data_IF_921723586504
#
_entry.id   IF_921723586504
#
_cell.length_a   1.000
_cell.length_b   1.000
_cell.length_c   1.000
_cell.angle_alpha   90.00
_cell.angle_beta   90.00
_cell.angle_gamma   90.00
#
_symmetry.space_group_name_H-M   'P 1'
#
loop_
_entity.id
_entity.type
_entity.pdbx_description
1 polymer ?
#
# COMPACT_ATOMS: atom_id res chain seq x y z
N UNK A 1 -33.95 -71.32 -25.81
CA UNK A 1 -33.28 -70.31 -27.09
C UNK A 1 -32.64 -71.54 -28.15
N UNK A 2 -33.02 -72.10 -28.66
CA UNK A 2 -33.58 -71.91 -30.10
C UNK A 2 -34.01 -70.74 -30.90
N UNK A 3 -33.91 -71.32 -32.40
CA UNK A 3 -34.17 -72.21 -32.97
C UNK A 3 -33.53 -72.13 -34.34
N UNK A 4 -32.78 -73.22 -35.21
CA UNK A 4 -33.23 -74.20 -35.54
C UNK A 4 -33.43 -74.10 -37.41
N UNK A 5 -33.04 -75.05 -38.10
CA UNK A 5 -33.94 -75.70 -39.77
C UNK A 5 -32.93 -75.28 -40.60
N UNK A 6 -32.44 -76.09 -41.46
CA UNK A 6 -33.27 -76.93 -42.58
C UNK A 6 -33.12 -76.19 -43.93
N UNK A 7 -32.74 -76.36 -44.83
CA UNK A 7 -32.69 -78.11 -45.30
C UNK A 7 -32.40 -77.74 -47.14
N UNK A 8 -31.66 -78.87 -47.60
CA UNK A 8 -31.56 -80.38 -47.82
C UNK A 8 -30.78 -80.86 -49.46
N UNK A 9 -30.48 -81.83 -49.40
CA UNK A 9 -30.72 -82.62 -50.93
C UNK A 9 -29.02 -82.72 -51.57
N UNK A 10 -28.70 -83.59 -51.62
CA UNK A 10 -27.59 -84.07 -53.13
C UNK A 10 -28.41 -85.32 -53.98
N UNK A 11 -27.75 -85.48 -55.25
CA UNK A 11 -27.26 -86.65 -55.00
C UNK A 11 -25.89 -87.25 -56.34
N UNK A 12 -24.65 -87.26 -55.95
CA UNK A 12 -24.46 -89.26 -56.56
C UNK A 12 -25.01 -89.18 -57.98
N UNK A 13 -24.23 -90.34 -58.98
CA UNK A 13 -23.43 -91.00 -58.56
C UNK A 13 -22.84 -92.54 -59.91
N UNK A 14 -22.39 -92.64 -60.54
CA UNK A 14 -21.81 -93.94 -61.13
C UNK A 14 -23.13 -94.45 -62.73
N UNK A 15 -22.28 -95.03 -63.18
CA UNK A 15 -22.43 -96.23 -64.10
C UNK A 15 -21.71 -95.61 -65.71
N UNK A 16 -20.83 -96.86 -65.98
CA UNK A 16 -20.38 -98.22 -66.63
C UNK A 16 -21.00 -99.07 -67.25
N UNK A 17 -20.49 -99.10 -68.61
CA UNK A 17 -21.36 -100.66 -69.45
C UNK A 17 -20.83 -100.22 -70.72
N UNK A 18 -19.83 -101.60 -70.93
CA UNK A 18 -20.06 -102.74 -72.39
C UNK A 18 -21.59 -102.16 -73.24
N UNK A 19 -21.21 -103.01 -74.85
CA UNK A 19 -19.99 -103.66 -75.21
C UNK A 19 -20.19 -103.52 -76.68
N UNK A 20 -20.06 -103.56 -77.78
CA UNK A 20 -20.12 -104.52 -79.17
C UNK A 20 -21.31 -104.51 -79.63
N UNK A 21 -21.33 -103.94 -81.22
CA UNK A 21 -21.78 -104.34 -82.50
C UNK A 21 -21.18 -104.52 -83.86
N UNK A 22 -21.00 -104.79 -84.71
CA UNK A 22 -20.63 -104.77 -86.00
C UNK A 22 -21.21 -104.88 -86.90
N UNK A 23 -21.01 -104.55 -88.19
CA UNK A 23 -22.05 -104.48 -89.68
C UNK A 23 -23.03 -103.88 -89.31
N UNK A 24 -23.53 -102.85 -90.38
CA UNK A 24 -23.68 -103.12 -91.86
C UNK A 24 -23.50 -101.80 -93.34
N UNK A 25 -24.10 -101.93 -94.75
CA UNK A 25 -24.35 -101.52 -94.81
C UNK A 25 -23.92 -100.12 -96.13
N UNK A 26 -22.30 -100.72 -96.89
CA UNK A 26 -22.22 -99.87 -97.71
C UNK A 26 -22.92 -99.57 -99.06
N UNK A 27 -23.23 -98.20 -99.32
CA UNK A 27 -23.28 -97.51 -100.38
C UNK A 27 -24.02 -96.18 -100.07
N UNK A 28 -23.72 -94.68 -100.11
CA UNK A 28 -24.55 -93.72 -100.57
C UNK A 28 -23.71 -92.31 -100.15
N UNK A 29 -21.89 -92.28 -100.43
CA UNK A 29 -21.07 -91.42 -99.77
C UNK A 29 -20.95 -90.15 -100.60
N UNK A 30 -21.18 -90.60 -102.51
CA UNK A 30 -21.12 -89.54 -103.14
C UNK A 30 -21.88 -88.07 -103.35
N UNK A 31 -23.20 -88.35 -103.31
CA UNK A 31 -24.16 -87.55 -103.03
C UNK A 31 -24.11 -86.81 -101.73
N UNK A 32 -23.77 -87.77 -100.33
CA UNK A 32 -24.39 -86.95 -99.06
C UNK A 32 -23.01 -86.11 -98.65
N UNK A 33 -22.15 -85.93 -99.47
CA UNK A 33 -20.62 -85.10 -99.24
C UNK A 33 -21.28 -83.58 -99.69
N UNK A 34 -21.86 -83.19 -100.26
CA UNK A 34 -22.37 -81.27 -100.46
C UNK A 34 -23.58 -81.57 -99.30
N UNK A 35 -24.48 -82.63 -99.58
CA UNK A 35 -25.43 -82.29 -98.37
C UNK A 35 -24.68 -82.31 -97.13
N UNK A 36 -24.28 -83.03 -96.66
CA UNK A 36 -23.38 -82.98 -95.24
C UNK A 36 -22.38 -81.45 -95.40
N UNK A 37 -22.15 -80.63 -96.34
CA UNK A 37 -21.04 -79.47 -95.99
C UNK A 37 -22.03 -78.37 -95.82
N UNK A 38 -23.26 -78.33 -97.32
CA UNK A 38 -24.45 -77.38 -96.68
C UNK A 38 -25.03 -77.57 -95.18
N UNK A 39 -24.99 -78.84 -94.39
CA UNK A 39 -26.10 -78.99 -93.21
C UNK A 39 -24.26 -78.67 -92.22
N UNK A 40 -23.84 -78.64 -92.79
CA UNK A 40 -22.40 -78.74 -91.37
C UNK A 40 -22.30 -77.02 -91.81
N UNK A 41 -22.42 -76.38 -92.90
CA UNK A 41 -22.49 -74.62 -92.68
C UNK A 41 -23.44 -74.25 -92.22
N UNK A 42 -24.21 -74.81 -92.88
CA UNK A 42 -25.95 -73.94 -92.03
C UNK A 42 -25.79 -74.41 -90.56
N UNK A 43 -25.18 -75.36 -89.91
CA UNK A 43 -24.70 -75.74 -88.30
C UNK A 43 -24.03 -74.83 -87.77
N UNK A 44 -23.24 -74.47 -88.88
CA UNK A 44 -21.44 -73.50 -88.07
C UNK A 44 -22.29 -72.50 -87.95
N UNK A 45 -23.09 -71.65 -88.96
CA UNK A 45 -23.79 -70.23 -89.21
C UNK A 45 -25.13 -69.99 -88.35
N UNK A 46 -25.72 -71.70 -88.07
CA UNK A 46 -26.80 -71.29 -86.42
C UNK A 46 -26.10 -71.04 -85.29
N UNK A 47 -25.00 -72.28 -84.84
CA UNK A 47 -24.25 -71.70 -84.34
C UNK A 47 -23.25 -70.59 -83.93
N UNK A 48 -23.19 -70.27 -85.02
CA UNK A 48 -22.56 -68.31 -84.83
C UNK A 48 -23.40 -67.50 -84.60
N UNK A 49 -24.84 -67.63 -85.15
CA UNK A 49 -26.01 -67.06 -84.89
C UNK A 49 -26.21 -67.06 -83.43
N UNK A 50 -26.75 -68.24 -82.90
CA UNK A 50 -26.72 -67.81 -81.55
C UNK A 50 -25.74 -67.44 -80.70
N UNK A 51 -24.53 -67.96 -80.92
CA UNK A 51 -23.17 -67.04 -80.36
C UNK A 51 -23.14 -65.92 -80.39
N UNK A 52 -23.77 -65.01 -81.54
CA UNK A 52 -23.90 -63.71 -81.99
C UNK A 52 -24.82 -63.10 -80.86
N UNK A 53 -26.21 -63.99 -80.79
CA UNK A 53 -27.30 -63.44 -80.10
C UNK A 53 -26.44 -63.60 -78.74
N UNK A 54 -26.01 -64.48 -78.01
CA UNK A 54 -25.26 -64.79 -76.48
C UNK A 54 -24.51 -63.07 -76.26
N UNK A 55 -23.99 -63.36 -77.24
CA UNK A 55 -22.94 -62.09 -77.32
C UNK A 55 -23.21 -60.53 -76.95
N UNK A 56 -24.78 -60.56 -77.62
CA UNK A 56 -25.47 -59.09 -77.95
C UNK A 56 -25.99 -59.08 -76.43
N UNK A 57 -26.54 -59.96 -75.45
CA UNK A 57 -27.21 -59.48 -74.75
C UNK A 57 -26.56 -60.05 -73.38
N UNK A 58 -24.81 -60.60 -73.83
CA UNK A 58 -23.66 -60.21 -72.67
C UNK A 58 -23.29 -58.80 -72.81
N UNK A 59 -23.50 -58.11 -74.07
CA UNK A 59 -23.11 -56.80 -74.43
C UNK A 59 -24.01 -56.09 -73.94
N UNK A 60 -25.07 -56.09 -73.60
CA UNK A 60 -26.25 -55.06 -73.32
C UNK A 60 -25.98 -55.39 -71.80
N UNK A 61 -25.85 -56.82 -71.14
CA UNK A 61 -25.74 -56.62 -69.59
C UNK A 61 -24.45 -56.10 -69.54
N UNK A 62 -23.02 -55.77 -70.33
CA UNK A 62 -21.95 -54.72 -70.12
C UNK A 62 -22.45 -53.40 -69.21
N UNK A 63 -23.02 -52.93 -70.78
CA UNK A 63 -23.75 -51.16 -70.67
C UNK A 63 -24.22 -51.26 -69.48
N UNK A 64 -25.24 -51.94 -69.21
CA UNK A 64 -26.12 -51.65 -67.87
C UNK A 64 -25.49 -51.81 -66.93
N UNK A 65 -24.40 -52.45 -66.66
CA UNK A 65 -23.59 -52.50 -65.20
C UNK A 65 -22.43 -51.48 -65.38
N UNK A 66 -21.92 -50.50 -66.55
CA UNK A 66 -20.88 -49.92 -67.17
C UNK A 66 -21.89 -48.02 -66.87
N UNK A 67 -23.41 -48.96 -67.04
CA UNK A 67 -24.28 -47.11 -67.05
C UNK A 67 -24.33 -47.43 -64.45
N UNK A 68 -24.23 -48.40 -64.33
CA UNK A 68 -24.63 -48.55 -63.16
C UNK A 68 -23.37 -48.09 -62.56
N UNK A 69 -22.12 -48.07 -63.11
CA UNK A 69 -21.03 -48.23 -62.06
C UNK A 69 -20.67 -46.54 -62.32
N UNK A 70 -21.11 -45.98 -63.62
CA UNK A 70 -21.00 -44.36 -64.03
C UNK A 70 -21.90 -43.58 -63.36
N UNK A 71 -23.19 -43.88 -63.20
CA UNK A 71 -24.15 -43.22 -62.10
C UNK A 71 -23.54 -43.41 -60.80
N UNK A 72 -23.43 -44.41 -60.13
CA UNK A 72 -22.67 -44.37 -59.01
C UNK A 72 -21.51 -43.86 -58.41
N UNK A 73 -20.62 -43.32 -59.39
CA UNK A 73 -19.63 -42.78 -59.61
C UNK A 73 -19.64 -41.03 -59.56
N UNK A 74 -20.42 -40.79 -60.55
CA UNK A 74 -21.29 -39.39 -60.99
C UNK A 74 -21.29 -38.86 -59.12
N UNK A 75 -22.78 -39.68 -58.98
CA UNK A 75 -22.57 -39.42 -57.16
C UNK A 75 -21.87 -40.40 -56.13
N UNK A 76 -20.59 -39.98 -55.98
CA UNK A 76 -19.44 -39.95 -55.54
C UNK A 76 -18.40 -38.84 -56.00
N UNK A 77 -18.45 -37.88 -57.14
CA UNK A 77 -17.98 -37.29 -57.19
C UNK A 77 -18.57 -36.11 -56.91
N UNK A 78 -20.53 -36.10 -56.94
CA UNK A 78 -20.96 -34.81 -56.52
C UNK A 78 -20.69 -34.77 -54.90
N UNK A 79 -20.51 -36.17 -54.05
CA UNK A 79 -20.72 -35.97 -52.72
C UNK A 79 -19.46 -35.35 -52.26
N UNK A 80 -18.38 -35.93 -53.09
CA UNK A 80 -16.69 -35.21 -52.96
C UNK A 80 -16.88 -33.46 -52.91
N UNK A 81 -17.46 -33.26 -53.99
CA UNK A 81 -17.68 -31.32 -54.44
C UNK A 81 -18.42 -31.26 -53.55
N UNK A 82 -19.11 -31.77 -52.98
CA UNK A 82 -20.46 -30.98 -51.79
C UNK A 82 -19.21 -31.14 -50.60
N UNK A 83 -18.56 -31.74 -50.42
CA UNK A 83 -17.76 -32.02 -49.36
C UNK A 83 -16.97 -30.74 -49.13
N UNK A 84 -16.06 -30.45 -50.54
CA UNK A 84 -14.96 -29.41 -50.89
C UNK A 84 -15.67 -28.41 -50.36
N UNK A 85 -16.95 -27.65 -51.33
CA UNK A 85 -17.72 -26.90 -50.70
C UNK A 85 -18.18 -26.29 -49.19
N UNK A 86 -18.80 -27.95 -48.43
CA UNK A 86 -18.99 -27.50 -46.89
C UNK A 86 -17.60 -27.15 -46.57
N UNK A 87 -16.32 -27.84 -46.89
CA UNK A 87 -15.02 -27.48 -45.92
C UNK A 87 -14.78 -25.74 -46.47
N UNK A 88 -15.07 -25.59 -47.68
CA UNK A 88 -14.71 -24.20 -48.31
C UNK A 88 -15.88 -22.75 -47.48
N UNK A 89 -16.51 -22.97 -47.30
CA UNK A 89 -17.42 -22.42 -46.82
C UNK A 89 -17.90 -22.08 -45.11
N UNK A 90 -17.80 -23.22 -44.75
CA UNK A 90 -18.25 -23.30 -43.13
C UNK A 90 -16.47 -23.93 -42.48
N UNK A 91 -15.47 -24.15 -42.93
CA UNK A 91 -14.19 -24.35 -42.49
C UNK A 91 -13.96 -25.70 -41.99
N UNK A 92 -14.78 -26.86 -42.36
CA UNK A 92 -14.88 -27.98 -42.04
C UNK A 92 -14.77 -28.95 -42.93
N UNK A 93 -13.70 -30.10 -42.19
CA UNK A 93 -13.48 -31.08 -43.34
C UNK A 93 -14.68 -31.96 -42.31
N UNK A 94 -15.08 -33.04 -43.26
CA UNK A 94 -15.78 -34.04 -42.86
C UNK A 94 -14.95 -35.23 -43.15
N UNK A 95 -15.37 -36.43 -42.42
CA UNK A 95 -14.34 -37.74 -42.34
C UNK A 95 -15.01 -38.23 -44.39
N UNK A 96 -14.11 -38.55 -45.21
CA UNK A 96 -14.29 -39.69 -46.56
C UNK A 96 -15.10 -40.65 -46.08
N UNK A 97 -15.07 -41.63 -44.89
CA UNK A 97 -15.60 -42.75 -45.14
C UNK A 97 -17.06 -42.01 -44.94
N UNK A 98 -17.77 -41.25 -43.92
CA UNK A 98 -18.74 -40.55 -43.51
C UNK A 98 -19.64 -39.84 -44.97
N UNK A 99 -18.58 -39.04 -45.47
CA UNK A 99 -18.94 -38.29 -46.96
C UNK A 99 -19.28 -39.97 -48.34
N UNK A 100 -18.99 -40.86 -47.89
CA UNK A 100 -18.90 -42.20 -49.21
C UNK A 100 -20.28 -42.68 -48.52
N UNK A 101 -20.94 -43.00 -47.15
CA UNK A 101 -21.80 -43.89 -46.77
C UNK A 101 -23.00 -43.16 -46.22
N UNK A 102 -23.03 -41.47 -46.30
CA UNK A 102 -24.17 -40.84 -45.80
C UNK A 102 -24.90 -40.42 -47.05
N UNK A 103 -25.94 -40.30 -47.18
CA UNK A 103 -26.66 -39.32 -48.36
C UNK A 103 -26.16 -37.97 -48.37
N UNK A 104 -26.88 -36.95 -49.33
CA UNK A 104 -26.20 -35.46 -49.81
C UNK A 104 -26.81 -34.36 -48.77
N UNK A 105 -27.92 -34.78 -47.80
CA UNK A 105 -28.64 -34.00 -47.23
C UNK A 105 -27.81 -34.07 -45.66
N UNK A 106 -27.61 -35.26 -45.05
CA UNK A 106 -26.75 -36.14 -44.27
C UNK A 106 -25.59 -35.27 -44.30
N UNK A 107 -25.17 -35.01 -45.37
CA UNK A 107 -23.57 -34.44 -45.16
C UNK A 107 -23.64 -32.94 -44.97
N UNK A 108 -24.60 -32.42 -45.33
CA UNK A 108 -24.66 -30.73 -45.09
C UNK A 108 -25.30 -30.98 -44.14
N UNK A 109 -26.30 -31.76 -43.50
CA UNK A 109 -26.88 -31.32 -42.26
C UNK A 109 -25.70 -31.59 -40.71
N UNK A 110 -24.53 -32.57 -40.91
CA UNK A 110 -23.61 -32.81 -40.28
C UNK A 110 -22.63 -32.00 -40.87
N UNK A 111 -22.38 -31.15 -41.63
CA UNK A 111 -21.29 -30.01 -41.98
C UNK A 111 -22.17 -28.67 -41.16
N UNK A 112 -23.51 -28.25 -41.17
CA UNK A 112 -24.21 -27.45 -40.36
C UNK A 112 -24.06 -27.35 -38.88
N UNK A 113 -24.45 -28.67 -38.61
CA UNK A 113 -24.60 -28.83 -37.16
C UNK A 113 -23.06 -28.85 -35.98
N UNK A 114 -22.29 -29.46 -37.03
CA UNK A 114 -20.44 -29.04 -36.54
C UNK A 114 -20.35 -27.49 -36.61
N UNK A 115 -20.68 -26.64 -37.75
CA UNK A 115 -20.46 -25.23 -37.52
C UNK A 115 -21.06 -24.65 -36.57
N UNK A 116 -22.58 -25.19 -36.09
CA UNK A 116 -23.40 -24.75 -34.98
C UNK A 116 -23.31 -24.82 -33.67
N UNK A 117 -21.79 -25.85 -33.69
CA UNK A 117 -21.33 -26.65 -32.35
C UNK A 117 -20.08 -25.94 -31.95
N UNK A 118 -19.43 -25.73 -32.88
CA UNK A 118 -17.97 -24.69 -33.00
C UNK A 118 -18.57 -23.31 -32.81
N UNK A 119 -19.72 -22.89 -33.75
CA UNK A 119 -19.65 -21.43 -33.17
C UNK A 119 -19.96 -21.48 -31.30
N UNK A 120 -21.05 -21.62 -31.17
CA UNK A 120 -21.40 -21.99 -29.67
C UNK A 120 -20.72 -22.41 -28.62
N UNK A 121 -19.45 -23.37 -29.07
CA UNK A 121 -18.84 -23.40 -27.82
C UNK A 121 -17.20 -22.73 -28.30
N UNK A 122 -17.40 -21.57 -29.40
CA UNK A 122 -16.32 -20.42 -29.53
C UNK A 122 -17.13 -19.25 -28.78
N UNK A 123 -18.28 -18.56 -28.49
CA UNK A 123 -19.07 -18.15 -27.87
C UNK A 123 -18.52 -18.81 -26.31
N UNK A 124 -19.22 -19.63 -25.83
CA UNK A 124 -19.24 -20.04 -24.23
C UNK A 124 -17.27 -20.13 -23.91
N UNK A 125 -16.70 -20.17 -25.02
CA UNK A 125 -14.84 -20.02 -24.54
C UNK A 125 -14.78 -18.83 -24.32
N UNK A 126 -14.87 -17.95 -25.35
CA UNK A 126 -15.11 -16.22 -25.39
C UNK A 126 -15.52 -15.62 -23.62
N UNK A 127 -16.76 -16.15 -23.69
CA UNK A 127 -17.41 -15.43 -22.34
C UNK A 127 -16.63 -16.40 -21.12
N UNK A 128 -16.46 -17.73 -20.84
CA UNK A 128 -15.52 -18.00 -19.89
C UNK A 128 -14.53 -17.44 -19.85
N UNK A 129 -13.64 -17.24 -20.64
CA UNK A 129 -12.51 -16.42 -20.58
C UNK A 129 -12.39 -14.86 -20.30
N UNK A 130 -13.74 -14.45 -20.53
CA UNK A 130 -14.01 -12.90 -19.98
C UNK A 130 -14.13 -12.82 -18.31
N UNK A 131 -14.89 -13.72 -18.33
CA UNK A 131 -15.19 -13.85 -16.99
C UNK A 131 -14.11 -14.18 -16.06
N UNK A 132 -13.23 -15.32 -15.89
CA UNK A 132 -11.49 -15.65 -15.47
C UNK A 132 -10.89 -14.40 -15.58
N UNK A 133 -10.45 -13.37 -16.58
CA UNK A 133 -10.16 -12.42 -16.92
C UNK A 133 -10.80 -11.26 -15.77
N UNK A 134 -11.67 -11.39 -15.69
CA UNK A 134 -12.88 -9.84 -14.84
C UNK A 134 -12.92 -10.46 -13.58
N UNK A 135 -12.66 -11.88 -12.79
CA UNK A 135 -12.10 -12.19 -11.35
C UNK A 135 -11.14 -12.24 -11.30
N UNK A 136 -9.85 -12.20 -11.99
CA UNK A 136 -8.19 -12.02 -11.97
C UNK A 136 -7.93 -10.54 -11.40
N UNK A 137 -8.75 -9.40 -12.89
CA UNK A 137 -8.67 -8.17 -12.72
C UNK A 137 -9.48 -7.57 -11.13
N UNK A 138 -10.53 -8.26 -10.38
CA UNK A 138 -10.67 -7.92 -9.68
C UNK A 138 -9.68 -8.07 -7.97
N UNK A 139 -9.52 -9.12 -7.99
CA UNK A 139 -8.96 -9.96 -7.22
C UNK A 139 -7.74 -8.62 -7.22
N UNK A 140 -6.63 -8.34 -8.37
CA UNK A 140 -5.70 -7.86 -8.89
C UNK A 140 -5.70 -6.41 -7.92
N UNK A 141 -7.23 -6.01 -8.43
CA UNK A 141 -7.56 -4.36 -8.08
C UNK A 141 -7.75 -4.52 -6.16
N UNK A 142 -8.24 -5.43 -6.01
CA UNK A 142 -8.76 -5.66 -4.48
C UNK A 142 -7.26 -5.76 -3.83
N UNK A 143 -6.43 -6.10 -3.96
CA UNK A 143 -4.91 -6.49 -3.62
C UNK A 143 -3.94 -5.08 -3.54
N UNK A 144 -3.77 -4.64 -4.78
CA UNK A 144 -3.86 -3.08 -5.31
C UNK A 144 -3.55 -1.95 -4.23
N UNK A 145 -5.62 -2.16 -3.93
CA UNK A 145 -6.05 -1.33 -2.81
C UNK A 145 -5.86 -1.71 -1.48
N UNK A 146 -5.74 -2.77 -1.21
CA UNK A 146 -4.93 -3.12 0.10
C UNK A 146 -3.87 -2.21 0.81
N UNK A 147 -2.75 -3.00 -0.77
CA UNK A 147 -1.69 -2.36 -0.35
C UNK A 147 -1.25 -0.88 -0.36
N UNK A 148 -1.85 -0.23 -1.01
CA UNK A 148 -2.12 1.29 -1.21
C UNK A 148 -2.65 2.00 -0.14
N UNK A 149 -3.69 1.28 0.91
CA UNK A 149 -4.23 1.90 2.03
C UNK A 149 -3.17 1.81 2.99
N UNK A 150 -2.35 0.28 3.15
CA UNK A 150 -1.25 0.28 3.93
C UNK A 150 -0.05 0.66 4.02
N UNK A 151 0.33 1.05 2.62
CA UNK A 151 1.45 2.38 2.54
C UNK A 151 0.93 3.47 2.83
N UNK A 152 -0.11 4.18 2.58
CA UNK A 152 -0.81 5.11 2.93
C UNK A 152 -0.87 5.62 4.30
N UNK A 153 -1.00 4.33 5.18
CA UNK A 153 -1.48 4.58 6.80
C UNK A 153 0.31 4.46 7.42
N UNK A 154 1.02 3.64 7.04
CA UNK A 154 2.31 3.44 7.22
C UNK A 154 2.93 5.48 7.26
N UNK A 155 2.77 5.69 6.16
CA UNK A 155 3.63 7.09 5.77
C UNK A 155 3.14 8.24 6.44
N UNK A 156 1.43 8.29 6.78
CA UNK A 156 0.73 9.46 7.90
C UNK A 156 1.53 8.68 9.15
N UNK A 157 1.23 7.92 9.82
CA UNK A 157 2.08 7.37 10.67
C UNK A 157 3.52 8.23 11.06
N UNK A 158 4.22 7.41 10.07
CA UNK A 158 5.78 8.05 9.86
C UNK A 158 6.12 9.60 10.12
N UNK A 159 4.96 10.39 9.40
CA UNK A 159 4.67 11.79 8.99
C UNK A 159 4.36 12.09 10.83
N UNK A 160 3.86 11.61 11.74
CA UNK A 160 2.93 11.81 12.70
C UNK A 160 4.15 11.69 14.05
N UNK A 161 4.80 10.63 13.71
CA UNK A 161 6.29 10.39 14.59
C UNK A 161 7.41 10.96 14.46
N UNK A 162 7.53 11.28 13.13
CA UNK A 162 8.67 12.41 12.88
C UNK A 162 8.31 14.15 13.63
N UNK A 163 7.25 14.45 13.61
CA UNK A 163 6.63 15.44 14.12
C UNK A 163 6.67 15.42 15.43
N UNK A 164 6.20 13.92 15.88
CA UNK A 164 6.19 13.75 17.22
C UNK A 164 7.36 14.22 18.37
N UNK A 165 8.54 13.25 17.85
CA UNK A 165 9.65 13.32 17.91
C UNK A 165 10.32 14.83 18.10
N UNK A 166 10.19 15.76 16.88
CA UNK A 166 10.93 16.81 17.01
C UNK A 166 9.94 17.40 17.90
N UNK A 167 8.75 17.46 17.90
CA UNK A 167 8.26 18.91 19.17
C UNK A 167 8.68 17.79 20.91
N UNK A 168 8.46 16.97 20.94
CA UNK A 168 9.47 16.56 21.97
C UNK A 168 10.97 16.93 22.26
N UNK A 169 11.69 17.06 21.33
CA UNK A 169 13.19 17.14 21.51
C UNK A 169 13.24 18.51 21.86
N UNK A 170 12.22 19.64 20.86
CA UNK A 170 11.61 21.52 21.65
C UNK A 170 11.40 21.45 23.05
N UNK A 171 10.50 20.52 23.23
CA UNK A 171 10.09 20.45 24.56
C UNK A 171 10.77 20.61 25.44
N UNK A 172 11.54 19.53 25.83
CA UNK A 172 12.77 18.35 26.95
C UNK A 172 13.47 19.43 26.40
N UNK A 173 14.19 20.30 25.65
CA UNK A 173 15.32 21.26 25.88
C UNK A 173 14.46 22.87 26.18
N UNK A 174 13.78 22.95 25.92
CA UNK A 174 12.99 24.32 27.22
C UNK A 174 12.66 23.85 28.36
N UNK A 175 12.25 22.44 28.65
CA UNK A 175 12.10 22.09 29.82
C UNK A 175 13.59 22.16 30.64
N UNK A 176 14.43 21.43 30.02
CA UNK A 176 15.74 22.19 30.61
C UNK A 176 16.19 23.38 30.76
N UNK A 177 16.31 24.57 30.21
CA UNK A 177 16.84 25.60 29.88
C UNK A 177 15.95 26.53 31.22
N UNK A 178 14.50 26.23 31.14
CA UNK A 178 13.70 26.54 32.44
C UNK A 178 14.15 26.41 33.82
N UNK A 179 14.32 24.67 34.06
CA UNK A 179 14.81 24.27 35.48
C UNK A 179 16.24 24.70 35.18
N UNK A 180 17.17 25.60 34.99
CA UNK A 180 18.12 25.72 34.94
C UNK A 180 18.61 26.95 35.40
N UNK A 181 17.09 27.69 34.35
CA UNK A 181 17.04 29.33 35.09
C UNK A 181 16.77 29.46 36.27
N UNK A 182 15.20 28.51 36.50
CA UNK A 182 14.90 28.36 37.98
C UNK A 182 15.92 27.97 39.15
N UNK A 183 17.21 26.82 38.99
CA UNK A 183 18.64 26.68 39.53
C UNK A 183 18.86 27.88 39.92
N UNK A 184 19.66 28.51 38.65
CA UNK A 184 20.44 29.69 39.14
C UNK A 184 19.65 30.83 40.19
N UNK A 185 18.09 30.98 39.34
CA UNK A 185 17.59 32.48 39.91
C UNK A 185 17.37 31.69 41.57
N UNK A 186 16.96 30.43 41.84
CA UNK A 186 16.78 30.53 43.53
C UNK A 186 18.25 30.28 44.45
N UNK A 187 19.44 29.93 43.88
CA UNK A 187 20.82 29.98 44.28
C UNK A 187 20.86 31.32 44.37
N UNK A 188 21.16 32.59 43.88
CA UNK A 188 21.14 33.87 43.54
C UNK A 188 19.88 34.58 44.50
N UNK A 189 18.82 34.14 44.32
CA UNK A 189 18.03 35.06 45.34
C UNK A 189 18.34 34.58 47.23
N UNK A 190 19.11 33.54 47.44
CA UNK A 190 19.61 32.87 48.54
C UNK A 190 20.35 33.75 48.66
N UNK A 191 21.72 33.75 48.18
CA UNK A 191 23.12 34.85 47.97
C UNK A 191 22.69 36.08 48.28
N UNK A 192 21.71 36.79 47.72
CA UNK A 192 21.40 38.04 48.27
C UNK A 192 20.68 38.55 49.63
N UNK A 193 20.31 37.24 49.98
CA UNK A 193 19.41 37.68 51.26
C UNK A 193 20.53 37.23 52.20
N UNK A 194 21.52 35.76 52.01
CA UNK A 194 22.62 36.23 52.89
C UNK A 194 23.62 37.06 52.99
N UNK A 195 23.88 37.55 51.90
CA UNK A 195 24.65 39.26 51.69
C UNK A 195 24.14 40.29 52.84
N UNK A 196 22.85 40.37 52.66
CA UNK A 196 21.81 41.32 53.07
C UNK A 196 22.27 41.16 54.76
N UNK A 197 22.26 39.59 55.39
CA UNK A 197 22.22 39.43 57.05
C UNK A 197 23.86 39.83 57.45
N UNK A 198 24.69 39.27 56.37
CA UNK A 198 26.30 39.56 56.77
C UNK A 198 26.37 40.74 56.83
N UNK A 199 25.76 42.05 55.87
CA UNK A 199 25.90 43.22 55.97
C UNK A 199 24.95 43.74 57.39
N UNK A 200 24.29 43.10 57.55
CA UNK A 200 23.27 43.78 58.92
C UNK A 200 24.07 43.58 60.18
N UNK A 201 24.79 42.11 60.08
CA UNK A 201 25.63 41.82 61.09
C UNK A 201 27.04 42.23 61.63
N UNK A 202 27.33 42.37 60.56
CA UNK A 202 28.80 43.39 60.19
C UNK A 202 28.17 45.37 60.82
N UNK A 203 27.32 45.75 59.96
CA UNK A 203 27.02 47.09 61.40
C UNK A 203 26.67 47.04 62.72
N UNK A 204 26.17 45.68 62.90
CA UNK A 204 25.91 45.62 64.17
C UNK A 204 27.16 45.28 65.21
N UNK A 205 28.07 45.40 64.67
CA UNK A 205 29.71 44.87 65.37
C UNK A 205 30.01 46.05 65.18
N UNK A 206 30.07 46.65 64.11
CA UNK A 206 30.53 48.76 64.12
C UNK A 206 30.24 49.17 64.91
N UNK A 207 28.96 49.26 65.01
CA UNK A 207 27.89 50.02 66.39
C UNK A 207 28.23 49.78 67.45
N UNK A 208 28.70 48.49 68.03
CA UNK A 208 28.47 48.02 69.46
C UNK A 208 30.20 48.17 69.43
N UNK A 209 31.29 48.54 68.63
CA UNK A 209 32.25 48.51 68.98
C UNK A 209 32.80 50.43 69.03
N UNK A 210 31.89 51.54 68.48
CA UNK A 210 31.46 52.81 68.61
C UNK A 210 31.04 53.15 70.02
N UNK A 211 30.14 52.35 70.15
CA UNK A 211 29.23 52.40 71.74
C UNK A 211 30.48 51.77 72.96
N UNK A 212 31.36 51.07 72.88
CA UNK A 212 32.59 51.04 73.63
C UNK A 212 33.38 52.29 73.95
N UNK A 213 33.79 52.72 72.33
CA UNK A 213 34.81 53.38 72.20
C UNK A 213 34.24 54.73 73.20
N UNK A 214 32.90 55.30 72.73
CA UNK A 214 31.94 55.99 73.93
C UNK A 214 32.08 56.41 74.82
N UNK A 215 31.88 54.80 75.67
CA UNK A 215 31.58 54.78 76.81
C UNK A 215 33.06 54.81 77.58
N UNK A 216 34.39 53.82 76.93
CA UNK A 216 35.59 53.92 77.49
C UNK A 216 36.32 55.51 77.52
N UNK A 217 35.65 56.55 76.68
CA UNK A 217 36.17 58.01 76.55
C UNK A 217 34.86 59.01 77.56
N UNK A 218 34.04 57.98 77.78
CA UNK A 218 33.00 58.90 78.94
C UNK A 218 33.71 58.36 80.40
N UNK A 219 33.99 57.33 80.49
CA UNK A 219 35.20 57.22 81.82
C UNK A 219 36.39 57.50 81.74
N UNK A 220 37.37 58.37 80.97
CA UNK A 220 38.26 58.72 80.78
C UNK A 220 38.01 59.88 81.40
N UNK A 221 37.08 60.73 81.05
CA UNK A 221 36.87 61.79 81.16
C UNK A 221 35.99 62.12 82.77
N UNK A 222 35.26 61.33 83.09
CA UNK A 222 34.73 60.89 84.21
C UNK A 222 35.85 61.30 85.36
N UNK A 223 37.47 60.10 85.20
CA UNK A 223 38.33 60.46 86.04
C UNK A 223 38.92 61.60 85.75
N UNK A 224 39.37 62.19 85.10
CA UNK A 224 39.92 63.46 84.74
C UNK A 224 39.26 64.33 85.60
N UNK A 225 37.81 64.49 85.33
CA UNK A 225 36.87 65.45 86.31
C UNK A 225 37.28 65.06 87.73
N UNK A 226 37.31 64.04 88.27
CA UNK A 226 37.33 63.66 89.44
C UNK A 226 38.77 64.08 89.87
N UNK A 227 39.75 63.89 89.56
CA UNK A 227 41.18 64.21 89.26
C UNK A 227 41.21 65.56 89.82
N UNK A 228 40.83 66.55 89.17
CA UNK A 228 40.35 68.13 88.81
C UNK A 228 39.70 68.17 90.25
N UNK A 229 38.43 67.68 90.70
CA UNK A 229 37.46 67.87 91.80
C UNK A 229 38.31 67.47 93.09
N UNK A 230 39.03 66.40 92.84
CA UNK A 230 39.87 66.00 94.31
C UNK A 230 40.33 67.43 95.07
N UNK A 231 41.44 67.96 93.85
CA UNK A 231 42.72 68.50 93.83
C UNK A 231 41.95 70.28 94.23
N UNK A 232 40.66 70.79 93.27
CA UNK A 232 39.99 71.69 94.20
C UNK A 232 39.36 71.51 95.56
N UNK A 233 38.75 70.44 95.71
CA UNK A 233 38.58 69.68 97.33
C UNK A 233 39.54 70.50 98.21
N UNK A 234 40.73 69.48 97.69
CA UNK A 234 41.93 69.40 99.00
C UNK A 234 42.65 71.18 98.69
N UNK A 235 42.72 71.63 97.96
CA UNK A 235 42.73 73.22 97.47
C UNK A 235 41.85 74.04 98.54
N UNK A 236 40.67 73.70 98.24
CA UNK A 236 39.33 75.03 99.20
C UNK A 236 39.29 74.57 100.53
N UNK A 237 39.89 73.12 100.99
CA UNK A 237 40.26 72.89 102.64
C UNK A 237 41.08 73.35 103.08
N UNK A 238 42.16 73.62 102.14
CA UNK A 238 43.84 74.17 102.73
C UNK A 238 43.52 75.73 103.23
N UNK A 239 42.66 76.29 102.09
CA UNK A 239 42.69 77.52 102.79
C UNK A 239 41.56 78.05 103.21
N UNK A 240 40.80 76.97 103.83
CA UNK A 240 39.95 77.25 104.94
C UNK A 240 40.54 77.31 106.51
N UNK A 241 41.75 76.10 106.42
CA UNK A 241 42.29 75.99 107.58
C UNK A 241 43.50 76.80 107.63
N UNK A 242 43.90 77.36 106.25
CA UNK A 242 45.80 78.40 106.56
C UNK A 242 45.37 79.59 106.19
N UNK A 243 43.57 80.26 106.12
CA UNK A 243 43.69 81.43 105.40
C UNK A 243 41.96 82.14 105.69
N UNK A 244 41.94 82.14 107.22
CA UNK A 244 40.57 81.99 107.43
C UNK A 244 39.93 83.94 107.69
N UNK A 245 40.99 84.49 107.03
CA UNK A 245 40.26 85.80 107.06
C UNK A 245 40.08 86.29 105.77
N UNK A 246 40.00 85.16 104.88
CA UNK A 246 39.39 85.67 103.21
C UNK A 246 38.37 85.12 103.09
N UNK A 247 37.94 84.87 104.40
CA UNK A 247 35.77 83.95 104.07
C UNK A 247 34.99 85.16 104.52
N UNK A 248 35.67 86.01 104.86
CA UNK A 248 33.82 87.00 104.45
C UNK A 248 33.23 87.03 103.10
N UNK A 249 32.21 86.46 103.04
CA UNK A 249 31.19 86.59 101.98
C UNK A 249 31.36 88.17 101.35
N UNK A 250 31.37 88.40 100.01
CA UNK A 250 30.91 89.73 99.49
C UNK A 250 29.19 89.01 98.95
N UNK A 251 28.12 90.17 99.45
CA UNK A 251 27.46 90.05 99.47
C UNK A 251 27.03 90.84 98.44
N UNK A 252 27.46 90.94 97.69
CA UNK A 252 26.96 92.02 96.04
C UNK A 252 25.79 90.33 95.54
N UNK A 253 24.96 90.52 95.61
CA UNK A 253 24.02 91.46 95.32
C UNK A 253 24.78 91.68 93.63
N UNK A 254 24.11 91.26 92.68
CA UNK A 254 23.63 91.27 91.07
C UNK A 254 22.78 90.20 90.63
N UNK A 255 21.32 90.26 90.97
CA UNK A 255 20.50 89.13 90.29
C UNK A 255 20.58 89.80 88.46
N UNK A 256 21.38 88.59 87.76
CA UNK A 256 21.60 88.83 86.76
C UNK A 256 20.63 87.41 85.45
N UNK A 257 20.03 87.24 85.95
CA UNK A 257 19.10 86.23 84.77
C UNK A 257 18.94 86.55 83.29
N UNK A 258 19.91 86.52 83.00
CA UNK A 258 19.98 86.42 81.62
C UNK A 258 19.69 85.01 81.08
N UNK A 259 17.86 85.05 80.37
CA UNK A 259 17.69 84.09 79.89
C UNK A 259 18.48 83.73 78.42
N UNK A 260 18.72 82.20 79.27
CA UNK A 260 19.25 81.15 78.44
C UNK A 260 17.86 81.08 77.27
N UNK A 261 17.82 81.57 75.88
CA UNK A 261 17.35 81.50 75.09
C UNK A 261 17.34 79.61 74.74
N UNK A 262 16.06 79.45 74.73
CA UNK A 262 15.79 77.74 75.04
C UNK A 262 15.99 77.72 73.29
N UNK A 263 17.32 77.26 73.00
CA UNK A 263 17.54 76.75 71.05
C UNK A 263 16.11 75.92 70.62
N UNK A 264 15.47 76.68 69.86
CA UNK A 264 14.38 76.14 69.12
C UNK A 264 14.56 75.06 68.66
N UNK A 265 13.65 74.02 68.65
CA UNK A 265 14.43 72.79 67.30
C UNK A 265 13.60 72.96 66.31
N UNK A 266 14.61 72.88 65.17
CA UNK A 266 14.54 73.39 63.57
C UNK A 266 13.31 72.22 63.35
N UNK A 267 11.81 73.13 63.58
CA UNK A 267 10.56 72.48 62.80
C UNK A 267 10.71 72.62 61.36
N UNK A 268 11.18 71.69 60.78
CA UNK A 268 12.00 71.88 59.07
C UNK A 268 12.30 70.68 58.29
N UNK A 269 11.82 69.88 58.63
CA UNK A 269 11.87 68.47 58.17
C UNK A 269 10.58 68.01 57.39
N UNK A 270 10.11 68.17 56.15
CA UNK A 270 9.09 67.98 55.79
C UNK A 270 8.58 66.21 56.12
N UNK A 271 7.43 65.73 56.18
CA UNK A 271 7.22 64.29 56.02
C UNK A 271 7.69 63.57 54.38
N UNK A 272 8.12 62.55 55.14
CA UNK A 272 8.35 62.08 53.78
C UNK A 272 8.10 61.88 52.85
N UNK A 273 8.73 62.51 51.19
CA UNK A 273 8.31 62.42 50.19
C UNK A 273 8.07 60.91 49.53
N UNK A 274 7.03 60.31 49.19
CA UNK A 274 6.99 58.99 49.48
C UNK A 274 7.91 58.62 48.22
N UNK A 275 8.39 57.42 48.73
CA UNK A 275 9.97 57.00 47.28
C UNK A 275 9.31 56.71 46.10
N UNK A 276 9.19 57.41 44.92
CA UNK A 276 8.85 56.98 43.95
C UNK A 276 9.26 55.43 43.18
N UNK A 277 8.82 54.62 43.16
CA UNK A 277 9.09 53.29 42.85
C UNK A 277 9.14 53.41 41.49
N UNK A 278 10.80 53.69 41.19
CA UNK A 278 11.21 54.02 39.57
C UNK A 278 10.92 52.82 38.92
N UNK A 279 9.73 51.97 38.84
CA UNK A 279 9.57 50.96 38.33
C UNK A 279 9.81 50.94 36.71
N UNK A 280 10.93 51.12 36.14
CA UNK A 280 10.97 50.77 35.17
C UNK A 280 11.02 49.56 34.16
N UNK A 281 9.55 49.79 33.90
CA UNK A 281 8.76 48.72 33.10
C UNK A 281 9.43 48.80 31.88
N UNK A 282 10.34 47.31 31.53
CA UNK A 282 10.81 47.34 30.37
C UNK A 282 9.76 46.87 29.56
N UNK A 283 9.24 47.93 29.13
CA UNK A 283 8.39 47.29 27.91
C UNK A 283 9.61 46.40 26.49
N UNK A 284 8.93 45.41 26.67
CA UNK A 284 9.91 43.66 25.51
C UNK A 284 9.12 44.44 23.94
N UNK A 285 9.89 44.81 23.31
CA UNK A 285 9.60 44.95 22.08
C UNK A 285 9.08 44.12 21.79
N UNK A 286 8.06 43.95 20.97
CA UNK A 286 6.69 43.29 20.48
C UNK A 286 7.30 42.80 19.23
N UNK A 287 8.35 41.37 19.00
CA UNK A 287 8.55 40.97 17.99
C UNK A 287 7.24 41.10 17.32
N UNK A 288 7.24 41.85 16.10
CA UNK A 288 5.97 41.23 15.27
C UNK A 288 6.68 40.07 13.96
N UNK A 289 5.84 38.87 14.80
CA UNK A 289 6.65 37.88 13.66
C UNK A 289 5.42 37.85 12.73
N UNK A 290 5.72 38.31 11.53
CA UNK A 290 5.05 38.62 10.13
C UNK A 290 5.40 37.74 9.64
N UNK A 291 4.68 35.93 10.00
CA UNK A 291 4.61 34.78 9.25
C UNK A 291 4.38 35.05 7.95
N UNK A 292 5.35 34.69 7.09
CA UNK A 292 5.61 34.73 5.67
C UNK A 292 4.69 33.74 5.25
N UNK A 293 3.52 33.71 4.43
CA UNK A 293 2.79 32.88 4.24
C UNK A 293 3.94 31.97 2.89
N UNK A 294 4.21 30.69 3.01
CA UNK A 294 4.94 29.89 2.32
C UNK A 294 4.10 29.14 0.98
N UNK A 295 3.43 30.26 -0.10
CA UNK A 295 2.66 29.82 -0.44
C UNK A 295 3.22 28.80 -2.36
N UNK A 296 3.75 28.05 -1.49
CA UNK A 296 4.72 26.92 -2.45
C UNK A 296 3.36 26.39 -3.29
N UNK A 297 3.60 27.03 -4.36
CA UNK A 297 2.53 26.79 -5.78
C UNK A 297 3.27 25.55 -6.32
N UNK A 298 2.12 25.04 -6.06
CA UNK A 298 2.30 23.28 -7.06
C UNK A 298 2.08 23.80 -8.64
N UNK A 299 3.91 23.31 -9.37
CA UNK A 299 3.93 23.59 -10.60
C UNK A 299 2.80 22.30 -11.02
N UNK A 300 2.40 22.23 -11.82
CA UNK A 300 1.63 21.14 -12.25
C UNK A 300 3.06 21.20 -14.05
N UNK A 301 2.96 19.98 -14.20
CA UNK A 301 3.65 19.58 -15.21
C UNK A 301 2.41 19.27 -16.16
N UNK A 302 2.88 19.32 -17.18
CA UNK A 302 1.81 18.27 -18.21
C UNK A 302 2.41 16.77 -18.37
#
# INVERSE_FOLDING_TARGET
MSIENQSLLSPSLWSAGKRNSSIESVRSESRNFHHRLINRSVQLLLNKRSSLISNEIKLKKLKEKEEIINRKLQKRQEKDILAKHIENVLGIKLSRIFVRSSNIDEIWDKGYMIFQMKRKYRAVKYISNWWKKTIINRKIREIKLKNHMAASFIQRNWKKFKKQKLLKSIFDAKKKAAITIQKFYRGYKIRSEYKTIILKIHMKKIFQYFELQKDTLRAKAFESLQQIWIKFKAKSFFLKKYNPLRLKPKTNSYMGTKEINIFQPAEGLSPTQPIRNNTRHYTFPKRNYVSKPTSLQRKHSP
#
